data_IF_063134109420
#
_entry.id   IF_063134109420
#
_cell.length_a   1.000
_cell.length_b   1.000
_cell.length_c   1.000
_cell.angle_alpha   90.00
_cell.angle_beta   90.00
_cell.angle_gamma   90.00
#
_symmetry.space_group_name_H-M   'P 1'
#
loop_
_entity.id
_entity.type
_entity.pdbx_description
1 polymer ?
#
# COMPACT_ATOMS: atom_id res chain seq x y z
N UNK A 1 41.27 44.12 12.13
CA UNK A 1 41.18 42.39 11.97
C UNK A 1 40.09 42.52 10.80
N UNK A 2 40.02 41.89 9.97
CA UNK A 2 39.05 41.50 8.52
C UNK A 2 39.07 40.00 8.79
N UNK A 3 37.82 39.39 9.09
CA UNK A 3 37.61 38.33 8.73
C UNK A 3 36.68 38.15 7.51
N UNK A 4 36.71 38.19 6.24
CA UNK A 4 36.26 37.71 5.40
C UNK A 4 36.54 36.37 5.29
N UNK A 5 35.24 35.61 5.50
CA UNK A 5 34.71 34.60 5.02
C UNK A 5 34.13 34.87 3.50
N UNK A 6 34.62 34.49 2.67
CA UNK A 6 34.30 34.76 1.26
C UNK A 6 33.47 33.41 1.13
N UNK A 7 31.80 33.67 1.22
CA UNK A 7 31.38 32.86 0.98
C UNK A 7 31.86 32.32 -1.08
N UNK A 8 32.03 30.93 -0.85
CA UNK A 8 32.30 30.33 -2.44
C UNK A 8 30.36 30.83 -2.04
N UNK A 9 30.43 30.40 -3.99
CA UNK A 9 28.83 30.30 -4.06
C UNK A 9 28.57 28.80 -4.05
N UNK A 10 27.64 29.24 -2.76
CA UNK A 10 27.47 27.52 -2.44
C UNK A 10 26.55 26.62 -3.29
N UNK A 11 26.76 26.02 -4.09
CA UNK A 11 26.58 25.11 -4.98
C UNK A 11 25.25 24.48 -4.28
N UNK A 12 24.06 24.66 -4.58
CA UNK A 12 22.57 24.00 -4.22
C UNK A 12 22.91 22.63 -4.39
N UNK A 13 22.91 22.10 -3.33
CA UNK A 13 22.46 20.15 -3.80
C UNK A 13 21.45 19.54 -4.47
N UNK A 14 21.72 18.74 -5.03
CA UNK A 14 21.03 18.33 -6.18
C UNK A 14 20.19 17.22 -5.78
N UNK A 15 18.99 17.18 -5.21
CA UNK A 15 18.19 15.35 -4.81
C UNK A 15 17.42 14.93 -5.77
N UNK A 16 17.72 13.76 -6.09
CA UNK A 16 17.02 13.06 -7.02
C UNK A 16 15.58 12.35 -6.08
N UNK A 17 14.82 12.90 -6.91
CA UNK A 17 13.33 12.06 -5.63
C UNK A 17 12.56 10.87 -6.80
N UNK A 18 12.03 9.48 -6.55
CA UNK A 18 11.62 8.56 -7.28
C UNK A 18 10.49 8.36 -6.76
N UNK A 19 9.47 8.90 -8.01
CA UNK A 19 8.32 8.72 -7.84
C UNK A 19 7.47 10.18 -7.42
N UNK A 20 6.29 10.45 -7.78
CA UNK A 20 5.45 11.11 -7.83
C UNK A 20 4.25 11.33 -7.14
N UNK A 21 4.24 10.37 -6.45
CA UNK A 21 3.03 10.07 -5.20
C UNK A 21 2.86 10.96 -4.10
N UNK A 22 2.00 10.81 -3.62
CA UNK A 22 2.17 11.63 -2.28
C UNK A 22 3.17 11.95 -1.70
N UNK A 23 4.05 11.50 -1.45
CA UNK A 23 5.51 11.24 -0.46
C UNK A 23 6.36 12.18 -1.35
N UNK A 24 6.18 11.81 -2.84
CA UNK A 24 7.53 12.13 -3.92
C UNK A 24 7.09 14.16 -3.73
N UNK A 25 5.74 14.18 -3.81
CA UNK A 25 5.00 15.57 -3.66
C UNK A 25 5.70 16.42 -2.86
N UNK A 26 5.62 16.13 -1.56
CA UNK A 26 5.99 16.60 -0.31
C UNK A 26 7.32 16.33 -0.40
N UNK A 27 7.84 15.54 -0.81
CA UNK A 27 9.39 15.26 -0.87
C UNK A 27 10.17 16.67 -1.36
N UNK A 28 9.84 16.73 -2.51
CA UNK A 28 9.84 17.83 -3.77
C UNK A 28 9.50 19.01 -2.86
N UNK A 29 8.18 19.47 -2.43
CA UNK A 29 8.21 20.70 -2.30
C UNK A 29 9.08 20.96 -0.48
N UNK A 30 9.42 20.14 0.21
CA UNK A 30 10.06 20.10 1.60
C UNK A 30 11.66 20.57 1.05
N UNK A 31 11.76 19.82 -0.12
CA UNK A 31 13.58 20.68 -0.74
C UNK A 31 13.64 21.64 -1.12
N UNK A 32 12.61 21.95 -1.72
CA UNK A 32 12.57 23.21 -2.50
C UNK A 32 12.45 24.63 -1.37
N UNK A 33 11.81 24.36 -0.16
CA UNK A 33 12.07 25.10 0.52
C UNK A 33 13.04 25.08 1.84
N UNK A 34 13.96 23.85 1.17
CA UNK A 34 14.69 24.17 2.04
C UNK A 34 16.20 25.00 1.04
N UNK A 35 15.98 25.14 -0.02
CA UNK A 35 16.92 25.25 -1.01
C UNK A 35 17.96 24.64 -1.51
N UNK A 36 16.75 23.33 -1.62
CA UNK A 36 17.59 22.29 -2.58
C UNK A 36 17.36 22.39 -3.78
N UNK A 37 17.99 21.51 -4.90
CA UNK A 37 17.69 21.43 -5.98
C UNK A 37 17.06 19.97 -6.48
N UNK A 38 15.36 19.76 -6.24
CA UNK A 38 15.30 18.49 -6.83
C UNK A 38 15.07 18.01 -8.01
N UNK A 39 15.33 17.04 -8.49
CA UNK A 39 14.16 16.79 -9.55
C UNK A 39 13.85 15.31 -9.87
N UNK A 40 12.29 15.04 -9.68
CA UNK A 40 11.81 13.74 -9.60
C UNK A 40 11.40 13.19 -11.01
N UNK A 41 11.47 11.95 -10.22
CA UNK A 41 11.09 10.87 -11.54
C UNK A 41 9.83 10.26 -11.55
N UNK A 42 8.83 10.49 -12.32
CA UNK A 42 7.65 9.57 -12.31
C UNK A 42 7.90 8.64 -13.61
N UNK A 43 7.43 7.82 -13.27
CA UNK A 43 6.89 6.27 -14.27
C UNK A 43 5.96 6.62 -15.19
N UNK A 44 5.13 6.96 -14.91
CA UNK A 44 3.63 7.30 -15.65
C UNK A 44 3.68 9.22 -16.13
N UNK A 45 2.27 9.17 -16.70
CA UNK A 45 2.22 10.07 -17.23
C UNK A 45 1.60 11.37 -16.01
N UNK A 46 1.40 11.07 -14.77
CA UNK A 46 0.58 11.36 -14.19
C UNK A 46 1.02 11.71 -12.50
N UNK A 47 0.72 12.62 -11.98
CA UNK A 47 1.34 12.36 -10.41
C UNK A 47 0.10 11.79 -9.36
N UNK A 48 0.03 11.29 -8.31
CA UNK A 48 -0.80 10.99 -7.55
C UNK A 48 -0.49 9.57 -7.02
N UNK A 49 0.59 8.50 -7.96
CA UNK A 49 0.79 7.22 -7.63
C UNK A 49 -0.60 6.71 -7.52
N UNK A 50 -0.37 5.79 -6.33
CA UNK A 50 -1.67 4.93 -5.75
C UNK A 50 -3.63 5.62 -5.89
N UNK A 51 -3.16 7.45 -6.25
CA UNK A 51 -4.96 7.57 -6.33
C UNK A 51 -4.52 7.70 -8.04
N UNK A 52 -3.82 8.03 -8.92
CA UNK A 52 -4.14 8.20 -9.81
C UNK A 52 -4.44 7.33 -11.05
N UNK A 53 -4.00 6.02 -11.61
CA UNK A 53 -3.74 4.90 -12.14
C UNK A 53 -4.57 3.44 -11.52
N UNK A 54 -4.97 2.51 -11.74
CA UNK A 54 -5.45 1.39 -11.41
C UNK A 54 -6.06 1.71 -9.93
N UNK A 55 -7.36 2.53 -9.89
CA UNK A 55 -8.54 2.59 -9.06
C UNK A 55 -9.72 1.90 -9.12
N UNK A 56 -9.71 0.89 -7.81
CA UNK A 56 -11.42 0.98 -8.56
C UNK A 56 -12.00 2.32 -8.03
N UNK A 57 -13.71 2.01 -8.78
CA UNK A 57 -14.29 2.81 -8.85
C UNK A 57 -14.88 3.58 -7.70
N UNK A 58 -14.69 2.73 -6.43
CA UNK A 58 -15.82 2.81 -5.27
C UNK A 58 -14.72 3.26 -4.22
N UNK A 59 -13.36 3.28 -4.60
CA UNK A 59 -12.30 3.80 -3.74
C UNK A 59 -12.57 4.96 -3.10
N UNK A 60 -12.77 4.80 -1.89
CA UNK A 60 -12.65 6.45 -0.96
C UNK A 60 -11.52 6.39 0.16
N UNK A 61 -11.17 7.22 0.74
CA UNK A 61 -10.23 7.50 2.06
C UNK A 61 -10.69 6.61 3.01
N UNK A 62 -9.88 5.69 3.95
CA UNK A 62 -10.06 5.23 4.66
C UNK A 62 -9.97 6.20 6.25
N UNK A 63 -9.29 7.16 6.10
CA UNK A 63 -9.01 7.83 6.71
C UNK A 63 -9.96 9.31 6.82
N UNK A 64 -10.43 9.92 7.88
CA UNK A 64 -11.49 11.07 7.68
C UNK A 64 -10.15 12.27 7.18
N UNK A 65 -11.18 13.26 6.01
CA UNK A 65 -10.43 14.16 5.66
C UNK A 65 -9.04 14.90 5.90
N UNK A 66 -9.65 15.38 7.76
CA UNK A 66 -8.75 16.43 8.32
C UNK A 66 -7.86 15.68 8.65
N UNK A 67 -7.72 14.13 8.85
CA UNK A 67 -6.31 13.56 8.79
C UNK A 67 -5.63 13.42 8.15
N UNK A 68 -6.59 13.00 7.01
CA UNK A 68 -5.40 13.32 5.63
C UNK A 68 -5.06 14.29 5.04
N UNK A 69 -5.39 15.36 5.31
CA UNK A 69 -4.55 17.10 4.64
C UNK A 69 -3.10 16.99 5.50
N UNK A 70 -2.63 18.06 4.28
CA UNK A 70 -1.48 18.65 4.40
C UNK A 70 -1.64 19.49 5.24
N UNK A 71 -0.71 20.17 6.50
CA UNK A 71 -1.03 20.51 7.41
C UNK A 71 -0.92 22.13 6.96
N UNK A 72 -0.35 22.43 5.81
CA UNK A 72 -0.27 23.48 5.76
C UNK A 72 -1.10 24.07 4.26
N UNK A 73 -2.24 23.50 3.57
CA UNK A 73 -2.93 23.16 2.67
C UNK A 73 -4.13 22.23 3.03
N UNK A 74 -5.43 22.91 3.30
CA UNK A 74 -6.69 22.25 3.87
C UNK A 74 -7.32 21.61 2.68
N UNK A 75 -8.29 20.78 2.74
CA UNK A 75 -9.24 20.55 1.79
C UNK A 75 -9.95 21.81 1.42
N UNK A 76 -10.46 22.02 0.24
CA UNK A 76 -11.45 22.80 -0.12
C UNK A 76 -12.86 22.63 0.05
N UNK A 77 -14.03 24.06 1.00
CA UNK A 77 -14.77 23.51 1.33
C UNK A 77 -15.81 22.75 0.39
N UNK A 78 -16.08 22.63 -0.96
CA UNK A 78 -16.64 22.53 -1.70
C UNK A 78 -16.08 20.62 -1.49
N UNK A 79 -15.71 20.31 -1.05
CA UNK A 79 -15.83 18.52 -0.82
C UNK A 79 -16.41 18.26 0.97
N UNK A 80 -17.37 17.87 0.68
CA UNK A 80 -18.31 18.26 1.70
C UNK A 80 -18.11 16.85 2.95
N UNK A 81 -18.11 15.62 1.89
CA UNK A 81 -17.72 14.20 2.13
C UNK A 81 -16.62 14.18 4.08
N UNK A 82 -16.27 13.40 4.42
CA UNK A 82 -15.83 13.11 5.67
C UNK A 82 -14.80 12.08 5.16
N UNK A 83 -14.93 11.14 4.15
CA UNK A 83 -14.06 10.31 3.44
C UNK A 83 -14.43 10.69 1.86
N UNK A 84 -13.95 11.50 1.59
CA UNK A 84 -13.39 11.82 0.20
C UNK A 84 -13.13 10.29 -0.74
N UNK A 85 -13.58 10.81 -1.97
CA UNK A 85 -13.87 9.68 -3.27
C UNK A 85 -12.29 10.03 -3.99
N UNK A 86 -11.73 8.50 -4.63
CA UNK A 86 -10.36 9.27 -5.08
C UNK A 86 -9.96 10.03 -5.74
N UNK A 87 -11.08 10.61 -6.34
CA UNK A 87 -11.47 11.65 -7.65
C UNK A 87 -11.15 13.11 -6.64
N UNK A 88 -11.90 13.44 -5.96
CA UNK A 88 -11.61 14.30 -4.95
C UNK A 88 -9.98 14.47 -4.49
N UNK A 89 -9.18 12.89 -4.11
CA UNK A 89 -8.09 13.36 -3.62
C UNK A 89 -7.20 13.74 -4.62
N UNK A 90 -7.18 12.89 -6.05
CA UNK A 90 -6.74 13.54 -7.07
C UNK A 90 -6.76 14.79 -7.62
N UNK A 91 -7.87 15.66 -6.99
CA UNK A 91 -8.26 16.68 -7.82
C UNK A 91 -7.10 17.53 -6.25
N UNK A 92 -7.38 17.12 -5.45
CA UNK A 92 -6.35 17.61 -4.22
C UNK A 92 -4.96 17.92 -4.27
N UNK A 93 -4.34 16.68 -4.63
CA UNK A 93 -3.17 16.04 -4.96
C UNK A 93 -2.96 17.70 -5.80
N UNK A 94 -3.55 17.62 -6.83
CA UNK A 94 -3.04 18.30 -8.56
C UNK A 94 -3.10 19.99 -8.24
N UNK A 95 -3.80 20.07 -7.08
CA UNK A 95 -4.09 21.84 -6.43
C UNK A 95 -2.80 22.01 -5.30
N UNK A 96 -2.63 20.61 -4.92
CA UNK A 96 -1.44 20.78 -3.89
C UNK A 96 0.09 21.41 -4.89
N UNK A 97 0.38 20.73 -6.07
CA UNK A 97 0.97 20.40 -7.28
C UNK A 97 1.39 21.49 -7.96
N UNK A 98 0.24 22.53 -8.29
CA UNK A 98 0.27 23.67 -8.78
C UNK A 98 0.44 24.70 -7.27
N UNK A 99 -0.21 24.62 -6.89
CA UNK A 99 -0.46 25.86 -5.70
C UNK A 99 1.35 25.56 -5.15
N UNK A 100 2.19 24.74 -5.03
CA UNK A 100 3.60 24.92 -4.60
C UNK A 100 4.17 24.99 -5.61
N UNK A 101 3.95 25.18 -7.08
CA UNK A 101 4.97 25.14 -8.09
C UNK A 101 5.86 23.67 -8.27
N UNK A 102 5.24 22.86 -7.97
CA UNK A 102 6.16 21.17 -8.13
C UNK A 102 6.28 20.75 -9.45
N UNK A 103 4.78 20.84 -10.41
CA UNK A 103 5.22 20.17 -11.96
C UNK A 103 6.89 20.65 -12.67
N UNK A 104 6.67 21.63 -12.49
CA UNK A 104 8.59 21.70 -13.47
C UNK A 104 9.78 20.82 -13.21
N UNK A 105 9.21 20.15 -11.57
CA UNK A 105 10.76 19.40 -11.49
C UNK A 105 10.54 18.14 -11.42
N UNK A 106 9.23 18.24 -11.79
CA UNK A 106 8.21 16.43 -12.30
C UNK A 106 9.06 16.14 -13.59
N UNK A 107 9.86 15.18 -14.35
CA UNK A 107 9.53 14.07 -15.34
C UNK A 107 9.29 13.16 -15.42
N UNK A 108 7.81 12.82 -16.38
CA UNK A 108 6.68 12.03 -16.20
C UNK A 108 7.45 11.22 -17.52
N UNK A 109 6.77 10.00 -17.12
CA UNK A 109 7.22 9.12 -18.43
C UNK A 109 9.08 8.77 -18.11
N UNK A 110 9.60 8.41 -16.81
CA UNK A 110 11.03 8.37 -17.12
C UNK A 110 10.93 7.80 -15.25
N UNK A 111 10.83 6.10 -15.99
CA UNK A 111 11.13 4.93 -14.67
C UNK A 111 12.56 5.24 -14.14
N UNK A 112 12.71 4.96 -12.93
CA UNK A 112 14.18 4.61 -12.29
C UNK A 112 14.26 3.27 -12.76
N UNK A 113 15.28 2.50 -13.07
CA UNK A 113 15.41 1.43 -12.80
C UNK A 113 16.86 0.75 -12.35
N UNK A 114 17.57 1.55 -11.83
CA UNK A 114 19.04 1.52 -10.82
C UNK A 114 19.28 2.70 -9.96
N UNK A 115 19.45 2.18 -8.48
CA UNK A 115 20.22 3.30 -7.99
C UNK A 115 21.81 2.89 -7.55
N UNK A 116 22.57 3.38 -7.79
CA UNK A 116 23.63 3.12 -7.13
C UNK A 116 24.57 4.06 -5.98
N UNK A 117 25.64 3.72 -5.08
CA UNK A 117 26.22 4.79 -4.61
C UNK A 117 27.67 4.76 -5.10
N UNK A 118 28.21 5.56 -5.35
CA UNK A 118 29.23 5.68 -6.28
C UNK A 118 30.53 6.34 -5.25
N UNK A 119 31.44 5.96 -4.50
CA UNK A 119 32.40 6.50 -3.94
C UNK A 119 33.45 6.46 -4.65
N UNK A 120 34.60 7.61 -4.29
CA UNK A 120 35.94 8.14 -4.98
C UNK A 120 37.34 7.19 -4.24
N UNK A 121 36.90 6.01 -3.33
CA UNK A 121 37.76 5.62 -2.80
C UNK A 121 37.76 4.14 -2.65
N UNK A 122 38.53 3.22 -2.85
CA UNK A 122 38.64 2.11 -3.00
C UNK A 122 39.40 1.60 -1.55
N UNK A 123 39.03 2.08 -0.50
CA UNK A 123 39.08 1.41 0.38
C UNK A 123 38.26 1.64 1.64
N UNK A 124 37.87 0.76 2.66
CA UNK A 124 37.03 1.26 3.99
C UNK A 124 35.21 0.24 3.30
N UNK A 125 36.19 -1.33 4.07
CA UNK A 125 34.73 -1.75 3.24
C UNK A 125 33.77 -1.88 4.76
N UNK A 126 34.27 -1.16 6.06
CA UNK A 126 34.12 -0.90 7.08
C UNK A 126 32.48 0.07 7.54
N UNK A 127 32.96 0.96 6.52
CA UNK A 127 32.07 2.04 6.30
C UNK A 127 30.81 2.14 5.27
N UNK A 128 30.63 0.78 4.99
CA UNK A 128 29.50 1.50 3.56
C UNK A 128 27.94 0.93 4.15
N UNK A 129 27.81 1.19 5.75
CA UNK A 129 26.62 0.91 6.29
C UNK A 129 26.32 2.42 6.66
N UNK A 130 27.11 3.70 6.81
CA UNK A 130 26.71 5.10 7.06
C UNK A 130 26.43 5.62 6.09
N UNK A 131 25.90 6.63 5.91
CA UNK A 131 24.99 7.70 5.96
C UNK A 131 25.64 8.29 4.74
N UNK A 132 26.24 8.35 3.43
CA UNK A 132 26.71 8.44 2.41
C UNK A 132 28.42 8.04 3.09
N UNK A 133 28.57 6.97 3.54
CA UNK A 133 29.70 6.53 3.67
C UNK A 133 30.86 7.64 4.50
N UNK A 134 29.94 8.80 5.70
CA UNK A 134 30.13 9.51 6.83
C UNK A 134 29.41 9.83 7.92
N UNK A 135 28.68 9.34 7.59
CA UNK A 135 27.52 9.25 9.01
C UNK A 135 26.61 10.82 8.57
N UNK A 136 26.61 11.12 7.79
CA UNK A 136 26.11 12.51 7.24
C UNK A 136 24.90 12.71 6.30
N UNK A 137 24.12 13.54 6.28
CA UNK A 137 23.18 13.17 4.67
C UNK A 137 23.68 13.46 3.70
N UNK A 138 24.89 14.36 3.63
CA UNK A 138 25.21 14.56 2.34
C UNK A 138 26.77 14.25 2.43
N UNK A 139 27.26 13.70 1.55
CA UNK A 139 29.00 13.61 1.39
C UNK A 139 29.71 13.91 0.67
N UNK A 140 30.71 14.32 0.77
CA UNK A 140 31.53 15.24 0.12
C UNK A 140 32.52 13.83 -0.89
N UNK A 141 32.38 12.85 -0.06
CA UNK A 141 33.24 11.73 -0.72
C UNK A 141 32.50 10.49 -1.64
N UNK A 142 31.20 10.79 -2.14
CA UNK A 142 30.08 10.19 -2.99
C UNK A 142 29.82 10.57 -3.12
N UNK A 143 28.55 9.73 -4.27
CA UNK A 143 27.41 10.52 -4.87
C UNK A 143 26.27 9.23 -5.68
N UNK A 144 24.78 9.36 -5.41
CA UNK A 144 24.11 8.72 -6.31
C UNK A 144 24.06 8.67 -8.08
N UNK A 145 24.34 7.30 -8.30
CA UNK A 145 24.07 7.47 -9.59
C UNK A 145 22.45 6.83 -9.73
N UNK A 146 22.11 7.15 -10.37
CA UNK A 146 20.39 6.76 -10.83
C UNK A 146 20.01 6.73 -12.58
N UNK A 147 19.59 5.09 -12.53
CA UNK A 147 19.34 5.31 -14.05
C UNK A 147 18.34 5.44 -14.32
N UNK A 148 17.62 6.17 -15.40
CA UNK A 148 16.52 6.30 -15.83
C UNK A 148 16.24 5.90 -17.10
N UNK A 149 15.26 5.26 -17.46
CA UNK A 149 14.30 4.56 -19.02
C UNK A 149 13.49 5.91 -19.24
N UNK A 150 13.63 6.40 -20.37
CA UNK A 150 12.51 7.17 -20.55
C UNK A 150 11.37 6.17 -21.94
N UNK A 151 10.35 6.42 -21.06
CA UNK A 151 9.04 5.46 -21.34
C UNK A 151 8.47 6.39 -22.84
N UNK A 152 9.14 7.98 -22.50
CA UNK A 152 8.14 8.54 -23.49
C UNK A 152 8.37 8.27 -25.21
N UNK A 153 9.26 7.64 -26.06
CA UNK A 153 9.68 7.21 -27.28
C UNK A 153 9.37 5.68 -27.10
N UNK A 154 8.31 5.79 -28.37
CA UNK A 154 7.76 4.63 -28.98
C UNK A 154 9.07 3.59 -29.38
N UNK A 155 8.96 2.67 -28.82
CA UNK A 155 9.85 1.50 -28.92
C UNK A 155 9.87 1.51 -30.91
N UNK A 156 10.49 2.24 -31.42
CA UNK A 156 10.69 1.58 -32.86
C UNK A 156 11.28 0.34 -32.98
N UNK A 157 10.79 -0.72 -33.54
CA UNK A 157 11.16 -1.77 -33.57
C UNK A 157 12.86 -2.31 -34.42
N UNK A 158 12.94 -1.38 -35.26
CA UNK A 158 14.19 -1.67 -35.52
C UNK A 158 15.53 -1.25 -35.07
N UNK A 159 15.23 -0.79 -33.83
CA UNK A 159 16.69 -0.71 -32.83
C UNK A 159 15.95 -0.56 -31.86
N UNK A 160 16.41 -1.64 -31.33
CA UNK A 160 16.32 -2.07 -29.31
C UNK A 160 17.36 -1.56 -28.61
N UNK A 161 17.12 -0.22 -28.78
CA UNK A 161 18.27 0.65 -27.69
C UNK A 161 17.34 1.08 -27.13
N UNK A 162 16.81 0.46 -25.51
CA UNK A 162 16.42 1.13 -24.49
C UNK A 162 17.24 2.93 -24.08
N UNK A 163 17.18 3.85 -24.30
CA UNK A 163 17.56 5.13 -24.31
C UNK A 163 17.61 4.99 -22.63
N UNK A 164 18.92 4.61 -21.90
CA UNK A 164 18.59 4.81 -20.64
C UNK A 164 19.67 5.80 -20.41
N UNK A 165 19.75 6.68 -19.64
CA UNK A 165 20.07 8.15 -18.82
C UNK A 165 20.92 8.03 -17.50
N UNK A 166 21.73 8.24 -17.36
CA UNK A 166 22.20 8.14 -16.34
C UNK A 166 22.18 9.95 -15.33
N UNK A 167 22.02 9.92 -13.94
CA UNK A 167 21.76 11.64 -13.36
C UNK A 167 22.59 11.10 -12.37
N UNK A 168 23.79 11.91 -11.70
CA UNK A 168 24.39 12.10 -10.37
C UNK A 168 23.95 13.00 -9.80
N UNK A 169 23.38 12.46 -7.96
CA UNK A 169 22.84 13.45 -7.03
C UNK A 169 23.57 13.15 -6.29
N UNK A 170 23.38 14.40 -5.29
CA UNK A 170 23.81 14.56 -3.93
C UNK A 170 23.48 13.78 -2.72
N UNK A 171 21.82 13.38 -2.81
CA UNK A 171 21.09 12.68 -2.17
C UNK A 171 19.96 12.11 -3.04
N UNK A 172 19.46 10.83 -2.45
CA UNK A 172 18.20 10.51 -3.10
C UNK A 172 16.98 10.20 -2.04
N UNK A 173 15.90 10.53 -2.58
CA UNK A 173 14.46 9.86 -1.58
C UNK A 173 13.70 8.78 -2.72
N UNK A 174 13.75 7.86 -1.93
CA UNK A 174 12.64 7.15 -2.66
C UNK A 174 11.19 7.32 -2.44
N UNK A 175 10.52 7.37 -3.32
CA UNK A 175 8.67 7.74 -2.89
C UNK A 175 8.33 6.68 -4.37
N UNK A 176 8.35 5.36 -3.91
CA UNK A 176 8.05 4.39 -4.62
C UNK A 176 6.57 3.85 -4.59
N UNK A 177 6.14 4.05 -3.23
CA UNK A 177 4.99 3.60 -2.73
C UNK A 177 5.38 1.80 -2.29
N UNK A 178 4.31 1.17 -1.76
CA UNK A 178 4.18 -0.14 -1.13
C UNK A 178 3.18 -0.93 -2.10
N UNK A 179 2.25 0.10 -2.38
CA UNK A 179 1.31 -1.24 -3.11
C UNK A 179 1.00 -0.75 -4.43
N UNK A 180 2.12 -1.33 -5.49
CA UNK A 180 1.45 -1.50 -6.88
C UNK A 180 3.09 -1.95 -7.46
N UNK A 181 2.36 -2.30 -8.38
CA UNK A 181 3.62 -2.75 -9.34
C UNK A 181 3.57 -4.44 -9.39
N UNK A 182 3.90 -4.70 -8.28
CA UNK A 182 4.02 -6.24 -7.96
C UNK A 182 3.64 -6.95 -6.90
N UNK A 183 2.76 -7.46 -8.23
CA UNK A 183 1.01 -8.31 -7.29
C UNK A 183 1.75 -9.31 -6.19
N UNK A 184 1.00 -9.84 -5.26
CA UNK A 184 1.45 -10.83 -4.22
C UNK A 184 0.92 -12.38 -4.95
N UNK A 185 0.80 -12.43 -5.63
CA UNK A 185 0.44 -14.23 -6.17
C UNK A 185 0.47 -15.16 -5.36
N UNK A 186 0.17 -16.18 -4.60
CA UNK A 186 -0.32 -16.98 -4.07
C UNK A 186 0.63 -18.10 -4.94
N UNK A 187 1.69 -19.51 -4.55
CA UNK A 187 2.27 -20.07 -5.37
C UNK A 187 1.57 -21.22 -5.31
N UNK A 188 0.92 -22.06 -6.23
CA UNK A 188 0.41 -23.26 -6.03
C UNK A 188 1.53 -24.52 -6.54
N UNK A 189 0.97 -26.03 -6.21
CA UNK A 189 1.78 -26.97 -7.01
C UNK A 189 1.45 -27.17 -8.59
N UNK A 190 2.23 -28.09 -9.09
CA UNK A 190 1.96 -28.62 -10.57
C UNK A 190 0.43 -29.14 -10.85
N UNK A 191 -0.15 -28.71 -11.77
CA UNK A 191 -1.63 -28.74 -11.68
C UNK A 191 -2.63 -28.82 -10.84
N UNK A 192 -2.53 -27.70 -9.81
CA UNK A 192 -3.07 -26.87 -9.01
C UNK A 192 -3.32 -25.47 -9.73
N UNK A 193 -2.32 -24.67 -9.66
CA UNK A 193 -2.42 -22.95 -9.80
C UNK A 193 -3.64 -22.77 -11.30
N UNK A 194 -3.60 -21.58 -11.39
CA UNK A 194 -4.39 -20.79 -12.50
C UNK A 194 -3.88 -21.78 -14.30
N UNK A 195 -3.09 -22.46 -14.28
CA UNK A 195 -2.63 -22.83 -15.77
C UNK A 195 -3.88 -24.15 -16.14
N UNK A 196 -4.66 -24.73 -15.00
CA UNK A 196 -5.31 -25.91 -15.65
C UNK A 196 -6.94 -25.14 -15.73
N UNK A 197 -6.66 -23.45 -15.11
CA UNK A 197 -8.72 -23.58 -15.28
C UNK A 197 -8.82 -22.72 -16.80
N UNK A 198 -10.21 -22.83 -16.86
CA UNK A 198 -10.44 -22.02 -18.07
C UNK A 198 -11.09 -20.86 -17.95
N UNK A 199 -11.15 -20.31 -17.27
CA UNK A 199 -11.61 -18.82 -16.75
C UNK A 199 -10.51 -17.58 -16.86
N UNK A 200 -11.19 -16.41 -16.73
CA UNK A 200 -9.61 -15.52 -16.41
C UNK A 200 -9.48 -15.30 -15.00
N UNK A 201 -8.12 -15.46 -14.77
CA UNK A 201 -7.35 -14.85 -13.58
C UNK A 201 -6.79 -13.92 -13.50
N UNK A 202 -6.82 -12.63 -12.44
CA UNK A 202 -6.35 -11.20 -12.50
C UNK A 202 -6.11 -11.31 -11.16
N UNK A 203 -4.89 -10.18 -10.75
CA UNK A 203 -4.89 -9.53 -9.36
C UNK A 203 -5.35 -8.34 -9.46
N UNK A 204 -5.76 -8.01 -8.41
CA UNK A 204 -6.56 -6.60 -8.15
C UNK A 204 -6.17 -5.25 -9.23
N UNK A 205 -5.04 -5.20 -8.54
CA UNK A 205 -4.25 -4.23 -9.39
C UNK A 205 -4.72 -4.13 -11.18
N UNK A 206 -4.44 -5.60 -11.81
CA UNK A 206 -4.53 -5.32 -13.20
C UNK A 206 -6.46 -5.35 -13.15
N UNK A 207 -7.34 -5.52 -12.42
CA UNK A 207 -8.57 -5.50 -12.40
C UNK A 207 -8.91 -3.86 -12.50
N UNK A 208 -8.06 -2.98 -11.70
CA UNK A 208 -8.35 -1.78 -11.13
C UNK A 208 -7.75 -1.10 -12.80
N UNK A 209 -6.53 -1.69 -13.10
CA UNK A 209 -6.04 -1.32 -14.13
C UNK A 209 -6.68 -0.65 -15.70
N UNK A 210 -7.67 -2.28 -15.27
CA UNK A 210 -8.76 -2.37 -16.91
C UNK A 210 -10.17 -1.23 -16.25
N UNK A 211 -10.58 -0.93 -15.19
CA UNK A 211 -11.52 0.13 -15.10
C UNK A 211 -11.25 1.33 -15.07
N UNK A 212 -9.99 2.12 -15.48
CA UNK A 212 -9.40 3.61 -15.83
C UNK A 212 -9.10 3.50 -17.13
N UNK A 213 -8.66 2.73 -18.20
CA UNK A 213 -8.22 1.75 -19.42
C UNK A 213 -9.74 2.61 -20.23
N UNK A 214 -10.17 3.98 -21.06
CA UNK A 214 -10.93 4.48 -21.38
C UNK A 214 -10.66 3.81 -23.14
N UNK A 215 -9.62 3.08 -23.26
CA UNK A 215 -9.31 2.55 -24.97
C UNK A 215 -9.40 1.21 -25.03
N UNK A 216 -9.78 0.44 -23.82
CA UNK A 216 -9.76 -0.76 -24.01
C UNK A 216 -11.58 -1.19 -24.85
N UNK A 217 -10.61 -1.90 -26.20
CA UNK A 217 -12.36 -2.49 -26.57
C UNK A 217 -13.31 -3.63 -26.24
N UNK A 218 -12.79 -3.72 -24.89
CA UNK A 218 -14.26 -4.10 -24.12
C UNK A 218 -14.14 -3.13 -22.79
N UNK A 219 -15.72 -3.08 -22.52
CA UNK A 219 -15.89 -2.43 -21.08
C UNK A 219 -15.15 -3.23 -19.94
N UNK A 220 -14.54 -2.86 -18.85
CA UNK A 220 -14.23 -3.37 -17.63
C UNK A 220 -15.49 -4.35 -16.98
N UNK A 221 -16.74 -3.62 -17.20
CA UNK A 221 -18.08 -4.08 -16.96
C UNK A 221 -18.35 -5.64 -17.58
N UNK A 222 -17.54 -5.70 -18.76
CA UNK A 222 -17.70 -7.15 -19.73
C UNK A 222 -17.03 -8.08 -19.39
N UNK A 223 -16.21 -7.83 -18.07
CA UNK A 223 -15.64 -8.86 -17.67
C UNK A 223 -16.10 -9.59 -16.68
N UNK A 224 -16.67 -8.70 -15.59
CA UNK A 224 -17.61 -9.48 -14.38
C UNK A 224 -19.07 -9.41 -14.94
N UNK A 225 -19.46 -8.59 -15.59
CA UNK A 225 -21.07 -8.57 -15.51
C UNK A 225 -21.56 -10.04 -16.35
N UNK A 226 -22.99 -10.46 -15.57
CA UNK A 226 -23.15 -11.83 -15.61
C UNK A 226 -22.34 -12.73 -15.43
N UNK A 227 -20.85 -12.78 -14.89
CA UNK A 227 -20.50 -13.92 -14.66
C UNK A 227 -20.25 -14.10 -13.13
N UNK A 228 -19.73 -15.69 -13.14
CA UNK A 228 -19.36 -15.79 -12.05
C UNK A 228 -17.94 -15.76 -11.38
N UNK A 229 -18.28 -14.62 -10.74
CA UNK A 229 -16.92 -14.10 -10.01
C UNK A 229 -16.18 -14.24 -8.33
N UNK A 230 -14.95 -15.05 -8.45
CA UNK A 230 -14.61 -14.80 -7.11
C UNK A 230 -13.23 -14.24 -7.04
N UNK A 231 -13.25 -13.51 -5.96
CA UNK A 231 -12.45 -12.51 -5.27
C UNK A 231 -11.59 -13.60 -3.88
N UNK A 232 -10.18 -13.68 -3.57
CA UNK A 232 -9.42 -14.01 -3.08
C UNK A 232 -8.81 -13.45 -1.96
N UNK A 233 -9.14 -13.27 -0.90
CA UNK A 233 -8.69 -12.07 0.27
C UNK A 233 -9.78 -11.53 1.41
N UNK A 234 -9.58 -10.51 1.93
CA UNK A 234 -10.48 -9.97 3.09
C UNK A 234 -10.06 -8.95 3.81
N UNK A 235 -9.68 -8.23 2.75
CA UNK A 235 -9.40 -6.99 3.38
C UNK A 235 -9.83 -5.53 2.11
N UNK A 236 -9.53 -4.40 2.41
CA UNK A 236 -9.83 -3.44 1.92
C UNK A 236 -10.08 -3.56 0.26
N UNK A 237 -8.88 -3.83 -0.88
CA UNK A 237 -9.45 -4.52 -2.37
C UNK A 237 -10.30 -5.25 -2.71
N UNK A 238 -10.70 -6.79 -1.89
CA UNK A 238 -10.96 -7.48 -1.77
C UNK A 238 -12.76 -7.70 -1.25
N UNK A 239 -12.90 -6.10 -0.41
CA UNK A 239 -13.97 -5.91 0.11
C UNK A 239 -14.78 -4.77 -0.60
N UNK A 240 -13.97 -4.13 -1.74
CA UNK A 240 -14.43 -3.19 -2.48
C UNK A 240 -14.94 -3.77 -3.73
N UNK A 241 -13.79 -4.72 -4.53
CA UNK A 241 -14.14 -5.60 -5.85
C UNK A 241 -16.06 -6.35 -5.19
N UNK A 242 -15.75 -6.89 -4.31
CA UNK A 242 -16.88 -7.92 -3.81
C UNK A 242 -18.32 -7.16 -3.78
N UNK A 243 -18.26 -5.77 -3.09
CA UNK A 243 -19.30 -4.99 -3.40
C UNK A 243 -19.70 -3.92 -4.28
N UNK A 244 -18.87 -4.02 -5.56
CA UNK A 244 -18.83 -3.25 -6.92
C UNK A 244 -19.39 -4.29 -7.22
N UNK A 245 -19.22 -5.88 -7.96
CA UNK A 245 -19.15 -7.37 -8.38
C UNK A 245 -20.90 -7.01 -7.72
N UNK A 246 -21.22 -7.05 -6.46
CA UNK A 246 -22.57 -7.77 -6.27
C UNK A 246 -23.37 -6.61 -6.80
N UNK A 247 -22.93 -5.22 -6.73
CA UNK A 247 -23.58 -4.49 -7.41
C UNK A 247 -24.20 -4.09 -8.90
N UNK A 248 -23.18 -5.25 -9.62
CA UNK A 248 -23.64 -5.24 -10.96
C UNK A 248 -24.01 -6.52 -11.01
N UNK A 249 -24.08 -7.16 -10.58
CA UNK A 249 -24.38 -8.90 -11.02
C UNK A 249 -25.57 -9.53 -9.50
N UNK A 250 -25.77 -8.58 -8.95
CA UNK A 250 -26.84 -8.84 -7.72
C UNK A 250 -26.79 -10.43 -7.30
N UNK A 251 -27.72 -10.78 -7.45
CA UNK A 251 -27.94 -12.44 -6.48
C UNK A 251 -27.90 -13.13 -7.63
N UNK A 252 -28.39 -12.80 -9.03
CA UNK A 252 -28.23 -13.81 -9.97
C UNK A 252 -27.06 -14.63 -10.64
N UNK A 253 -25.96 -13.64 -10.15
CA UNK A 253 -24.23 -14.33 -10.65
C UNK A 253 -23.86 -14.18 -9.36
N UNK A 254 -23.52 -13.85 -8.13
CA UNK A 254 -23.49 -13.58 -6.74
C UNK A 254 -21.83 -13.70 -6.97
N UNK A 255 -21.15 -12.78 -6.23
CA UNK A 255 -19.80 -12.85 -5.80
C UNK A 255 -19.35 -13.58 -4.97
N UNK A 256 -18.51 -14.40 -5.05
CA UNK A 256 -17.51 -15.36 -4.22
C UNK A 256 -16.58 -14.92 -3.00
N UNK A 257 -16.54 -14.81 -2.33
CA UNK A 257 -15.14 -14.00 -1.44
C UNK A 257 -14.74 -14.99 -0.70
N UNK A 258 -13.02 -15.39 -1.06
CA UNK A 258 -12.94 -16.64 -0.48
C UNK A 258 -11.52 -16.01 0.80
N UNK A 259 -11.58 -16.71 1.61
CA UNK A 259 -10.71 -16.04 2.73
C UNK A 259 -9.77 -17.01 3.71
N UNK A 260 -8.58 -16.95 4.24
CA UNK A 260 -8.45 -17.75 4.96
C UNK A 260 -8.33 -17.22 6.26
N UNK A 261 -7.87 -15.68 6.81
CA UNK A 261 -8.14 -15.30 7.88
C UNK A 261 -9.48 -14.50 7.88
N UNK A 262 -9.90 -13.59 8.61
CA UNK A 262 -11.14 -12.41 8.95
C UNK A 262 -9.72 -11.73 9.32
N UNK A 263 -10.65 -10.25 9.33
CA UNK A 263 -9.51 -9.01 9.61
C UNK A 263 -11.49 -8.37 10.45
N UNK A 264 -10.78 -7.65 11.42
CA UNK A 264 -11.89 -6.80 12.19
C UNK A 264 -11.97 -5.54 10.59
N UNK A 265 -13.09 -5.28 10.60
CA UNK A 265 -13.88 -4.55 9.43
C UNK A 265 -14.31 -3.76 10.09
N UNK A 266 -14.62 -2.16 9.93
CA UNK A 266 -15.03 -1.56 10.57
C UNK A 266 -16.09 -0.30 9.90
N UNK A 267 -16.99 0.12 10.53
CA UNK A 267 -17.77 0.95 9.41
C UNK A 267 -17.12 2.88 10.01
N UNK A 268 -17.83 3.96 8.72
CA UNK A 268 -17.05 4.77 9.18
C UNK A 268 -16.80 5.88 10.25
N UNK A 269 -18.59 5.34 10.99
CA UNK A 269 -18.33 6.14 12.22
C UNK A 269 -17.49 5.68 13.30
N UNK A 270 -16.92 4.48 13.23
CA UNK A 270 -16.29 3.57 14.11
C UNK A 270 -14.72 3.88 13.82
N UNK A 271 -14.62 4.70 12.54
CA UNK A 271 -13.06 4.98 12.31
C UNK A 271 -13.19 6.67 12.48
N UNK A 272 -13.89 7.30 12.70
CA UNK A 272 -14.16 8.75 12.66
C UNK A 272 -14.08 9.02 14.42
N UNK A 273 -14.48 7.96 14.87
CA UNK A 273 -13.95 7.98 16.35
C UNK A 273 -12.60 7.30 17.04
N UNK A 274 -12.84 6.30 16.52
CA UNK A 274 -11.00 6.08 16.49
C UNK A 274 -10.12 7.06 16.50
N UNK A 275 -9.85 7.67 15.14
CA UNK A 275 -9.28 9.18 14.48
C UNK A 275 -9.46 10.14 15.99
N UNK A 276 -10.45 10.51 16.24
CA UNK A 276 -11.28 11.44 17.23
C UNK A 276 -10.25 11.34 18.68
N UNK A 277 -9.97 9.89 18.89
CA UNK A 277 -8.91 9.46 20.56
C UNK A 277 -7.58 9.47 19.71
N UNK A 278 -7.03 9.68 18.84
CA UNK A 278 -6.06 9.57 18.54
C UNK A 278 -5.25 10.94 18.59
N UNK A 279 -4.55 11.24 19.89
CA UNK A 279 -4.74 12.40 20.26
C UNK A 279 -3.52 12.02 21.05
N UNK A 280 -2.82 13.40 21.81
CA UNK A 280 -1.45 13.57 23.19
C UNK A 280 -1.89 13.04 23.93
N UNK A 281 -3.31 12.57 24.29
CA UNK A 281 -3.60 12.02 25.91
C UNK A 281 -3.53 10.45 25.30
N UNK A 282 -4.07 9.78 24.38
CA UNK A 282 -4.01 9.01 23.93
C UNK A 282 -2.69 7.81 23.85
N UNK A 283 -1.66 9.03 23.57
CA UNK A 283 -0.12 8.48 23.33
C UNK A 283 0.48 8.17 24.47
N UNK A 284 -0.15 8.65 25.47
CA UNK A 284 0.49 8.24 27.05
C UNK A 284 0.00 6.38 27.74
N UNK A 285 -0.92 6.12 26.68
CA UNK A 285 -1.70 5.04 26.83
C UNK A 285 -0.88 4.06 26.33
N UNK A 286 0.66 4.10 25.39
CA UNK A 286 1.22 3.42 23.90
C UNK A 286 2.51 2.95 24.63
N UNK A 287 3.35 2.20 24.94
CA UNK A 287 4.43 1.96 25.36
C UNK A 287 4.90 2.56 23.80
N UNK A 288 6.50 3.19 24.17
CA UNK A 288 7.19 3.37 23.15
C UNK A 288 8.46 2.87 23.09
N UNK A 289 9.21 2.70 22.16
CA UNK A 289 10.72 2.82 22.24
C UNK A 289 11.18 3.52 22.88
N UNK A 290 12.83 3.20 23.70
CA UNK A 290 13.41 4.06 24.37
C UNK A 290 12.85 5.80 25.21
N UNK A 291 11.65 4.96 25.67
CA UNK A 291 10.87 5.70 26.90
C UNK A 291 11.45 6.05 28.09
N UNK A 292 11.50 6.90 28.30
CA UNK A 292 11.94 6.90 30.29
C UNK A 292 10.69 6.31 31.15
N UNK A 293 11.19 6.39 32.42
CA UNK A 293 11.13 5.42 33.08
C UNK A 293 9.55 6.38 33.43
N UNK A 294 9.17 7.55 33.37
CA UNK A 294 7.85 7.90 33.67
C UNK A 294 7.27 7.82 32.99
N UNK A 295 7.21 8.18 31.68
CA UNK A 295 6.82 7.33 30.32
C UNK A 295 5.88 5.83 30.66
N UNK A 296 7.08 5.22 30.47
CA UNK A 296 6.77 3.95 30.66
C UNK A 296 5.73 3.97 32.24
N UNK A 297 6.33 4.08 33.20
CA UNK A 297 4.65 4.19 34.17
C UNK A 297 3.65 4.73 33.99
N UNK A 298 3.74 5.65 33.38
CA UNK A 298 2.31 6.36 32.93
C UNK A 298 1.48 5.54 31.60
N UNK A 299 2.43 5.04 30.76
CA UNK A 299 1.87 3.72 29.72
C UNK A 299 1.05 2.50 30.24
N UNK A 300 2.25 2.05 31.52
CA UNK A 300 1.84 0.58 32.06
C UNK A 300 0.38 0.79 32.92
N UNK A 301 -0.12 2.26 33.66
CA UNK A 301 -0.96 2.75 34.31
C UNK A 301 -2.40 3.10 33.60
N UNK A 302 -2.06 3.41 32.52
CA UNK A 302 -3.33 3.24 31.11
C UNK A 302 -3.08 2.91 30.08
N UNK A 303 -2.23 1.88 30.29
CA UNK A 303 -2.48 0.35 28.91
C UNK A 303 -4.13 -0.43 29.39
N UNK A 304 -4.67 -0.83 30.57
CA UNK A 304 -5.71 -0.94 30.63
C UNK A 304 -7.01 -0.06 30.40
N UNK A 305 -6.98 1.02 29.92
CA UNK A 305 -7.60 1.60 29.41
C UNK A 305 -7.90 1.48 27.50
N UNK A 306 -6.90 1.09 27.05
CA UNK A 306 -6.77 1.25 25.39
C UNK A 306 -6.97 -0.22 25.75
N UNK A 307 -7.11 -1.10 26.64
CA UNK A 307 -7.72 -2.54 26.45
C UNK A 307 -8.79 -2.70 26.47
N UNK A 308 -9.64 -1.97 27.48
CA UNK A 308 -10.75 -1.67 27.39
C UNK A 308 -11.99 -1.47 26.18
N UNK A 309 -11.38 -0.40 25.61
CA UNK A 309 -11.49 0.34 24.47
C UNK A 309 -11.96 -0.31 23.63
N UNK A 310 -10.27 -1.66 23.03
CA UNK A 310 -10.30 -2.71 22.21
C UNK A 310 -11.81 -3.52 22.40
N UNK A 311 -11.61 -4.17 23.50
CA UNK A 311 -13.08 -4.95 24.15
C UNK A 311 -14.80 -4.26 24.28
N UNK A 312 -14.70 -2.93 24.52
CA UNK A 312 -15.94 -2.40 24.04
C UNK A 312 -15.96 -2.36 22.04
N UNK A 313 -14.84 -1.88 21.03
CA UNK A 313 -15.17 -2.01 19.83
C UNK A 313 -15.60 -3.01 19.79
N UNK A 314 -14.69 -4.64 20.31
CA UNK A 314 -15.08 -5.67 19.85
C UNK A 314 -16.22 -6.27 19.90
N UNK A 315 -16.94 -6.35 21.27
CA UNK A 315 -18.48 -6.70 21.74
C UNK A 315 -19.41 -5.42 20.38
N UNK A 316 -19.24 -4.33 20.28
CA UNK A 316 -19.85 -3.40 19.61
C UNK A 316 -20.15 -4.26 18.01
N UNK A 317 -19.20 -4.40 17.42
CA UNK A 317 -18.70 -4.66 16.07
C UNK A 317 -19.63 -6.23 16.08
N UNK A 318 -19.12 -6.85 17.12
CA UNK A 318 -19.74 -8.16 16.99
C UNK A 318 -21.19 -8.39 16.95
N UNK A 319 -21.70 -7.01 17.90
CA UNK A 319 -23.62 -6.96 17.54
C UNK A 319 -23.87 -6.34 16.60
N UNK A 320 -22.84 -5.18 15.86
CA UNK A 320 -23.56 -4.46 14.97
C UNK A 320 -23.45 -5.57 13.51
N UNK A 321 -22.86 -6.77 13.73
CA UNK A 321 -23.09 -7.38 12.28
C UNK A 321 -22.90 -8.67 12.46
N UNK A 322 -23.34 -9.54 11.77
CA UNK A 322 -23.15 -10.98 12.05
C UNK A 322 -21.88 -11.78 11.73
N UNK A 323 -21.28 -11.33 12.54
CA UNK A 323 -19.83 -11.76 11.87
C UNK A 323 -19.57 -13.23 12.28
N UNK A 324 -20.42 -13.75 13.56
CA UNK A 324 -20.37 -15.25 13.76
C UNK A 324 -21.12 -16.30 13.11
N UNK A 325 -22.04 -16.02 12.35
CA UNK A 325 -22.88 -16.48 11.41
C UNK A 325 -21.73 -16.51 10.39
N UNK A 326 -21.13 -15.59 9.78
CA UNK A 326 -20.30 -15.84 8.22
C UNK A 326 -18.85 -16.34 8.97
N UNK A 327 -18.41 -16.81 9.62
CA UNK A 327 -17.25 -17.31 10.54
C UNK A 327 -16.08 -15.59 10.20
N UNK A 328 -16.30 -14.66 10.15
CA UNK A 328 -15.53 -13.50 9.78
C UNK A 328 -15.73 -12.78 11.15
N UNK A 329 -15.37 -13.29 12.46
CA UNK A 329 -14.98 -13.51 13.65
C UNK A 329 -13.45 -13.20 14.00
N UNK A 330 -12.39 -12.17 13.38
CA UNK A 330 -10.75 -12.55 14.00
C UNK A 330 -10.45 -13.47 14.80
N UNK A 331 -9.32 -14.24 14.76
CA UNK A 331 -8.53 -14.91 15.94
C UNK A 331 -7.60 -13.78 16.68
N UNK A 332 -7.13 -12.67 16.39
CA UNK A 332 -6.94 -11.74 17.13
C UNK A 332 -7.55 -10.44 17.49
N UNK A 333 -6.62 -9.97 18.41
CA UNK A 333 -7.74 -8.99 19.43
C UNK A 333 -7.73 -7.95 18.25
N UNK A 334 -8.97 -6.40 18.87
CA UNK A 334 -8.85 -5.47 17.76
C UNK A 334 -7.68 -4.21 18.03
N UNK A 335 -7.08 -4.60 19.03
CA UNK A 335 -6.02 -3.53 19.45
C UNK A 335 -4.62 -4.10 18.44
N UNK A 336 -4.32 -5.17 18.28
CA UNK A 336 -3.15 -5.56 17.38
C UNK A 336 -3.89 -5.08 15.93
N UNK A 337 -4.49 -5.62 15.71
CA UNK A 337 -5.50 -4.58 14.08
C UNK A 337 -4.86 -2.60 14.31
N UNK A 338 -5.37 -2.15 14.87
CA UNK A 338 -5.11 -1.02 14.94
C UNK A 338 -3.49 -0.68 14.81
N UNK A 339 -2.48 -1.67 16.07
CA UNK A 339 -1.69 -0.93 15.89
C UNK A 339 -0.44 -1.44 14.54
N UNK A 340 -0.92 -2.29 13.84
CA UNK A 340 -0.31 -2.77 12.49
C UNK A 340 -1.25 -2.27 11.28
N UNK A 341 -1.94 -1.04 11.50
CA UNK A 341 -2.60 -0.29 10.65
C UNK A 341 -3.44 -1.35 9.60
N UNK A 342 -3.63 -2.47 9.94
CA UNK A 342 -4.48 -3.47 9.06
C UNK A 342 -6.23 -3.51 9.02
N UNK A 343 -6.56 -2.03 9.84
CA UNK A 343 -7.93 -1.85 9.60
C UNK A 343 -8.67 -1.56 8.64
N UNK A 344 -9.63 -2.11 7.93
CA UNK A 344 -10.45 -1.75 6.63
C UNK A 344 -11.59 -1.39 6.80
N UNK A 345 -11.90 -0.23 6.42
CA UNK A 345 -13.44 0.15 6.27
C UNK A 345 -14.25 -1.01 5.64
N UNK A 346 -15.01 -1.38 5.63
CA UNK A 346 -16.20 -1.86 5.46
C UNK A 346 -17.17 -1.23 4.43
N UNK A 347 -17.59 -1.76 3.06
CA UNK A 347 -18.06 -0.85 2.54
C UNK A 347 -19.61 -0.52 2.81
N UNK A 348 -20.46 0.40 2.53
CA UNK A 348 -21.87 0.15 2.89
C UNK A 348 -22.32 -0.90 2.71
N UNK A 349 -23.86 -1.15 3.57
CA UNK A 349 -24.41 -2.36 3.49
C UNK A 349 -23.97 -3.88 3.04
N UNK A 350 -22.43 -4.03 2.98
CA UNK A 350 -21.67 -5.52 2.89
C UNK A 350 -22.24 -6.50 3.50
N UNK A 351 -22.58 -6.32 4.79
CA UNK A 351 -23.35 -7.94 5.84
C UNK A 351 -25.09 -7.73 4.96
N UNK A 352 -25.24 -6.59 4.41
CA UNK A 352 -26.79 -6.86 4.25
C UNK A 352 -26.84 -7.69 2.54
N UNK A 353 -25.89 -7.23 2.04
CA UNK A 353 -25.83 -7.74 0.42
C UNK A 353 -25.28 -9.34 0.83
N UNK A 354 -24.32 -9.71 1.87
CA UNK A 354 -23.74 -11.41 2.07
C UNK A 354 -25.25 -11.94 2.68
N UNK A 355 -26.45 -11.15 3.62
CA UNK A 355 -28.06 -11.44 3.96
C UNK A 355 -28.51 -12.06 2.78
N UNK A 356 -28.40 -11.58 1.91
CA UNK A 356 -29.60 -11.36 0.39
C UNK A 356 -28.77 -12.57 -0.31
N UNK A 357 -27.63 -12.46 -0.11
CA UNK A 357 -27.10 -13.78 -1.40
C UNK A 357 -26.03 -13.27 -2.15
N UNK A 358 -25.94 -11.69 -2.66
CA UNK A 358 -25.52 -10.94 -3.92
C UNK A 358 -23.71 -11.32 -3.47
N UNK A 359 -23.23 -11.27 -2.54
CA UNK A 359 -21.89 -11.86 -1.94
C UNK A 359 -22.08 -12.79 -1.01
N UNK A 360 -21.56 -14.62 -1.46
CA UNK A 360 -20.67 -15.57 -0.62
C UNK A 360 -19.94 -15.42 -0.15
N UNK A 361 -19.55 -15.43 1.31
CA UNK A 361 -18.51 -15.60 2.30
C UNK A 361 -17.73 -17.04 2.41
N UNK A 362 -16.95 -17.39 2.00
CA UNK A 362 -16.14 -18.47 2.27
C UNK A 362 -14.85 -18.57 3.26
N UNK A 363 -14.98 -18.99 4.09
CA UNK A 363 -13.64 -19.70 5.09
C UNK A 363 -12.96 -20.72 4.48
N UNK A 364 -12.12 -20.55 4.32
CA UNK A 364 -11.16 -21.81 3.66
C UNK A 364 -10.22 -21.56 4.08
N UNK A 365 -9.01 -22.83 4.37
CA UNK A 365 -7.26 -22.65 4.90
C UNK A 365 -6.75 -23.23 3.71
N UNK A 366 -6.60 -23.81 2.93
CA UNK A 366 -6.36 -24.03 0.94
C UNK A 366 -7.14 -23.46 -0.16
N UNK A 367 -6.72 -23.63 -0.81
CA UNK A 367 -7.45 -23.67 -1.99
C UNK A 367 -6.76 -23.85 -3.27
N UNK A 368 -7.34 -24.54 -4.75
CA UNK A 368 -6.79 -24.41 -5.73
C UNK A 368 -7.60 -24.30 -6.73
N UNK A 369 -6.89 -24.58 -7.87
CA UNK A 369 -7.64 -24.43 -9.22
C UNK A 369 -8.37 -26.09 -9.66
N UNK A 370 -8.96 -25.52 -10.05
CA UNK A 370 -10.08 -26.90 -11.12
C UNK A 370 -10.32 -26.16 -12.51
N UNK A 371 -10.49 -27.32 -13.71
CA UNK A 371 -10.67 -26.77 -15.13
C UNK A 371 -12.33 -25.60 -14.75
N UNK A 372 -13.07 -26.00 -13.84
CA UNK A 372 -14.47 -25.01 -13.59
C UNK A 372 -14.28 -23.85 -12.71
N UNK A 373 -13.41 -23.40 -11.83
CA UNK A 373 -13.25 -22.41 -10.86
C UNK A 373 -11.77 -23.16 -9.83
N UNK A 374 -12.04 -22.54 -8.49
CA UNK A 374 -11.25 -23.12 -7.48
C UNK A 374 -12.41 -24.17 -6.42
N UNK A 375 -11.26 -25.01 -5.97
CA UNK A 375 -11.77 -25.98 -5.00
C UNK A 375 -10.87 -25.33 -3.68
N UNK A 376 -12.24 -25.30 -2.48
CA UNK A 376 -11.73 -24.85 -1.40
C UNK A 376 -12.26 -26.28 -0.45
N UNK A 377 -11.41 -26.00 0.88
CA UNK A 377 -10.88 -27.13 2.26
C UNK A 377 -11.61 -26.07 2.74
N UNK A 378 -12.67 -26.58 3.57
CA UNK A 378 -13.65 -25.84 4.79
C UNK A 378 -13.44 -26.77 5.86
N UNK A 379 -13.32 -26.19 6.92
CA UNK A 379 -13.45 -27.54 8.81
C UNK A 379 -14.24 -26.97 8.53
N UNK A 380 -15.42 -27.20 9.09
CA UNK A 380 -16.54 -26.97 10.62
C UNK A 380 -16.21 -27.38 11.75
N UNK A 381 -16.11 -26.23 12.34
CA UNK A 381 -16.16 -26.32 13.52
C UNK A 381 -17.66 -25.73 14.18
N UNK A 382 -17.98 -27.22 14.46
CA UNK A 382 -19.31 -26.66 15.20
C UNK A 382 -18.74 -26.68 16.95
N UNK A 383 -19.51 -25.21 17.51
CA UNK A 383 -19.03 -25.00 19.40
C UNK A 383 -20.10 -26.05 19.13
N UNK A 384 -19.02 -27.03 20.38
CA UNK A 384 -19.46 -27.77 21.27
C UNK A 384 -19.21 -29.45 21.25
N UNK A 385 -18.73 -29.49 19.72
CA UNK A 385 -18.53 -31.15 19.66
C UNK A 385 -17.02 -31.63 19.84
N UNK A 386 -16.42 -31.98 20.77
CA UNK A 386 -15.12 -32.53 20.59
C UNK A 386 -15.31 -33.77 19.33
N UNK A 387 -14.46 -34.02 18.78
CA UNK A 387 -14.52 -34.86 18.07
C UNK A 387 -15.16 -35.49 16.31
N UNK A 388 -14.89 -34.46 15.67
CA UNK A 388 -15.04 -35.04 14.04
C UNK A 388 -14.29 -33.95 13.03
N UNK A 389 -13.25 -33.84 12.71
CA UNK A 389 -12.45 -32.74 11.87
C UNK A 389 -13.36 -33.59 10.28
N UNK A 390 -14.36 -33.18 10.11
CA UNK A 390 -14.69 -33.39 8.49
C UNK A 390 -14.19 -32.25 7.66
N UNK A 391 -13.21 -32.82 6.76
CA UNK A 391 -13.02 -31.29 5.97
C UNK A 391 -14.13 -31.64 4.73
N UNK A 392 -14.35 -30.44 4.37
CA UNK A 392 -15.52 -30.75 3.60
C UNK A 392 -14.83 -30.09 2.43
N UNK A 393 -14.74 -30.71 0.85
CA UNK A 393 -14.63 -30.28 0.07
C UNK A 393 -15.48 -29.86 -0.89
N UNK A 394 -15.16 -28.74 -1.29
CA UNK A 394 -16.22 -27.51 -2.45
C UNK A 394 -15.49 -27.24 -3.19
N UNK A 395 -16.56 -27.47 -4.84
CA UNK A 395 -16.01 -26.77 -5.93
C UNK A 395 -16.93 -25.33 -5.63
N UNK A 396 -16.15 -23.87 -6.22
CA UNK A 396 -16.92 -23.02 -6.56
C UNK A 396 -16.42 -22.66 -7.71
N UNK A 397 -17.76 -22.48 -8.56
CA UNK A 397 -16.93 -22.20 -10.07
C UNK A 397 -17.35 -21.01 -10.19
N UNK A 398 -16.26 -20.27 -11.18
CA UNK A 398 -15.84 -19.45 -11.55
C UNK A 398 -15.73 -19.32 -12.94
N UNK A 399 -16.41 -18.06 -13.19
CA UNK A 399 -15.96 -17.33 -14.65
C UNK A 399 -14.15 -16.33 -14.90
N UNK A 400 -14.46 -16.09 -13.00
CA UNK A 400 -13.10 -14.76 -13.26
C UNK A 400 -12.84 -14.93 -11.77
N UNK A 401 -11.49 -15.32 -11.88
CA UNK A 401 -10.91 -15.35 -10.19
C UNK A 401 -10.18 -14.43 -10.33
N UNK A 402 -10.23 -13.48 -8.91
CA UNK A 402 -9.26 -12.05 -8.87
C UNK A 402 -8.59 -12.39 -7.35
N UNK A 403 -7.27 -12.07 -7.62
CA UNK A 403 -6.49 -12.01 -6.33
C UNK A 403 -6.22 -10.82 -5.69
N UNK A 404 -7.04 -10.56 -4.76
CA UNK A 404 -7.15 -9.42 -4.06
C UNK A 404 -6.16 -9.95 -2.77
N UNK A 405 -4.74 -10.05 -2.64
CA UNK A 405 -3.88 -10.89 -1.98
C UNK A 405 -2.85 -9.87 -1.41
N UNK A 406 -2.77 -8.69 -2.22
CA UNK A 406 -1.96 -7.27 -1.64
C UNK A 406 -0.87 -7.23 -2.59
N UNK A 407 0.35 -6.88 -2.21
CA UNK A 407 1.57 -6.62 -3.03
C UNK A 407 2.96 -6.98 -2.20
N UNK A 408 3.61 -7.32 -3.40
CA UNK A 408 5.13 -7.69 -2.79
C UNK A 408 6.51 -6.27 -2.72
N UNK A 409 6.06 -5.68 -1.94
CA UNK A 409 6.61 -4.39 -1.85
C UNK A 409 8.13 -4.32 -1.74
N UNK A 410 8.80 -5.21 -0.50
CA UNK A 410 10.39 -5.76 -0.81
C UNK A 410 11.13 -5.72 -1.78
N UNK A 411 10.04 -6.77 -2.91
CA UNK A 411 11.12 -7.21 -3.76
C UNK A 411 10.51 -6.01 -4.84
N UNK A 412 9.60 -4.82 -4.79
CA UNK A 412 9.95 -4.32 -5.79
C UNK A 412 11.40 -2.63 -5.01
N UNK A 413 11.08 -2.63 -3.83
CA UNK A 413 12.06 -1.71 -2.96
C UNK A 413 13.51 -2.28 -3.43
N UNK A 414 13.97 -3.39 -3.33
CA UNK A 414 14.94 -4.15 -3.53
C UNK A 414 15.14 -4.38 -4.74
N UNK A 415 14.50 -4.03 -5.84
CA UNK A 415 15.29 -4.30 -7.22
C UNK A 415 15.49 -3.24 -7.98
N UNK A 416 15.22 -1.99 -6.74
CA UNK A 416 15.74 -0.59 -7.89
C UNK A 416 17.16 -0.50 -7.46
N UNK A 417 17.91 -1.44 -6.15
CA UNK A 417 18.99 -0.82 -6.17
C UNK A 417 20.17 -1.92 -6.98
N UNK A 418 20.75 -1.52 -7.57
CA UNK A 418 22.05 -2.18 -7.80
C UNK A 418 23.23 -3.45 -6.79
N UNK A 419 23.37 -3.02 -5.88
CA UNK A 419 24.15 -3.38 -4.81
C UNK A 419 23.30 -4.46 -4.11
N UNK A 420 23.97 -5.84 -4.21
CA UNK A 420 22.95 -7.22 -3.60
C UNK A 420 23.13 -6.82 -1.87
N UNK A 421 24.19 -5.45 -1.24
CA UNK A 421 24.00 -5.42 -0.25
C UNK A 421 22.77 -4.55 0.66
N UNK A 422 22.63 -3.65 -0.18
CA UNK A 422 21.60 -2.82 -0.12
C UNK A 422 20.17 -3.82 -0.39
N UNK A 423 20.01 -5.03 -1.34
CA UNK A 423 18.82 -5.84 -1.62
C UNK A 423 19.15 -6.23 -0.24
N UNK A 424 19.65 -7.39 0.04
CA UNK A 424 19.62 -7.91 1.10
C UNK A 424 19.54 -7.14 2.68
N UNK A 425 19.76 -5.94 2.50
CA UNK A 425 19.08 -5.19 3.73
C UNK A 425 17.54 -4.45 3.53
N UNK A 426 17.17 -4.38 2.49
CA UNK A 426 15.92 -4.38 2.72
C UNK A 426 14.62 -5.55 2.48
N UNK A 427 15.35 -6.90 2.44
CA UNK A 427 14.65 -8.02 2.72
C UNK A 427 14.68 -8.71 3.83
N UNK A 428 15.61 -7.77 4.61
CA UNK A 428 15.18 -7.92 6.12
C UNK A 428 16.43 -9.00 6.46
N UNK A 429 16.87 -9.28 5.28
CA UNK A 429 17.94 -10.57 6.04
C UNK A 429 19.55 -10.01 6.46
N UNK A 430 19.52 -8.56 6.91
CA UNK A 430 20.67 -8.03 7.27
C UNK A 430 20.29 -6.32 7.63
N UNK A 431 20.19 -6.60 9.33
CA UNK A 431 19.66 -5.28 10.07
C UNK A 431 18.74 -4.39 9.52
N UNK A 432 17.49 -4.05 10.58
CA UNK A 432 16.39 -3.52 10.44
C UNK A 432 16.43 -2.17 9.91
N UNK A 433 15.44 -1.60 8.82
CA UNK A 433 15.55 -0.41 8.72
C UNK A 433 14.93 0.44 9.97
N UNK A 434 15.82 1.30 10.43
CA UNK A 434 15.40 2.87 11.33
C UNK A 434 14.06 3.09 10.91
N UNK A 435 13.34 3.46 11.50
CA UNK A 435 12.00 4.00 11.48
C UNK A 435 11.20 4.02 10.18
N UNK A 436 11.52 2.75 9.47
CA UNK A 436 10.63 2.98 7.83
C UNK A 436 11.27 3.37 7.01
N UNK A 437 12.37 4.60 7.08
CA UNK A 437 13.02 5.46 6.99
C UNK A 437 14.27 5.18 5.92
N UNK A 438 15.22 3.94 7.10
CA UNK A 438 16.41 4.28 6.47
C UNK A 438 17.46 2.91 6.28
N UNK A 439 18.34 2.64 5.69
CA UNK A 439 19.00 1.75 5.95
C UNK A 439 19.99 1.25 6.91
N UNK A 440 20.85 0.45 7.93
CA UNK A 440 20.65 -0.23 8.93
C UNK A 440 21.77 1.14 10.08
N UNK A 441 21.68 1.20 11.15
CA UNK A 441 22.83 1.49 12.12
C UNK A 441 22.61 2.48 12.73
N UNK A 442 22.26 3.15 13.10
CA UNK A 442 22.78 4.32 14.53
C UNK A 442 22.33 3.79 15.70
N UNK A 443 23.19 2.41 15.88
CA UNK A 443 23.18 2.23 17.63
C UNK A 443 24.04 3.41 18.55
N UNK A 444 23.66 4.49 19.24
CA UNK A 444 24.24 5.39 19.95
C UNK A 444 24.48 4.59 21.25
#
# INVERSE_FOLDING_TARGET
>A
MEITHKDQPNSRKTIGVIGAGISGLLACKYALQKGFLPTVFEAHDSIGGVWSSNVITTTKLQTPKYQFQFSDFPWPDSVAEEFPHHRQVMDYLTRYALHFKLLPHIKFNHKVIGIDYVSSSSEEEDQQFLWGGSGHAFSDRGKWNVTVQDNSVNPNPSHHQHSHQEYIFDFVMVCIGKYSDVANIPQFPMNKGPEVFQGKVLHSMDYAALLTDNNAAASPHDLVQDKRVTVIGFQKSALDIASQISQLNGTKNPCTLVFRRAHWSVSEDVVVQSFKNLNRFSELMVHKPNQGFFLWLLALLLSPMLWIYSKITERYLKRKYPMAKYNTIPEHPYLNQIRTCTLAVLPPNFYDKVSEGSIILKKSHSFHFCDKGIVVTSVNRQEGEKEAEEENVEIVEADVVIFATGYASQHKLASIFKSTDFQKCISGLSAPLYRYYNIPSIQH
#
